data_IF_527453928711
#
_entry.id   IF_527453928711
#
_cell.length_a   1.000
_cell.length_b   1.000
_cell.length_c   1.000
_cell.angle_alpha   90.00
_cell.angle_beta   90.00
_cell.angle_gamma   90.00
#
_symmetry.space_group_name_H-M   'P 1'
#
loop_
_entity.id
_entity.type
_entity.pdbx_description
1 polymer ?
#
# COMPACT_ATOMS: atom_id res chain seq x y z
N UNK A 1 14.61 14.23 -11.48
CA UNK A 1 14.30 14.00 -10.30
C UNK A 1 14.16 12.72 -9.54
N UNK A 2 15.17 12.13 -9.13
CA UNK A 2 15.06 10.50 -8.56
C UNK A 2 13.35 10.00 -7.50
N UNK A 3 13.34 9.21 -8.16
CA UNK A 3 12.40 8.31 -6.78
C UNK A 3 12.77 8.57 -5.50
N UNK A 4 12.41 8.66 -4.42
CA UNK A 4 12.53 8.05 -3.77
C UNK A 4 12.05 6.72 -3.29
N UNK A 5 12.88 5.71 -2.91
CA UNK A 5 12.97 3.98 -3.32
C UNK A 5 11.61 3.56 -2.04
N UNK A 6 11.00 2.97 -1.99
CA UNK A 6 9.68 2.62 -0.84
C UNK A 6 10.74 1.37 -0.92
N UNK A 7 10.78 1.80 0.57
CA UNK A 7 11.17 0.34 1.81
C UNK A 7 10.71 0.35 3.07
N UNK A 8 10.96 -0.89 3.75
CA UNK A 8 9.81 -1.56 4.58
C UNK A 8 10.98 -1.90 5.28
N UNK A 9 10.30 -1.01 6.40
CA UNK A 9 11.19 -1.52 7.75
C UNK A 9 10.13 -2.35 8.64
N UNK A 10 10.85 -2.97 9.33
CA UNK A 10 10.14 -4.04 10.51
C UNK A 10 10.29 -3.55 11.64
N UNK A 11 8.74 -4.30 12.20
CA UNK A 11 8.52 -3.92 13.87
C UNK A 11 8.84 -5.07 14.33
N UNK A 12 9.66 -5.29 15.83
CA UNK A 12 9.82 -6.61 16.57
C UNK A 12 8.66 -7.14 17.12
N UNK A 13 8.08 -8.18 16.97
CA UNK A 13 7.07 -8.81 17.17
C UNK A 13 7.30 -10.26 17.15
N UNK A 14 5.69 -10.81 17.51
CA UNK A 14 5.27 -12.20 17.22
C UNK A 14 4.03 -11.90 15.94
N UNK A 15 4.75 -12.60 14.73
CA UNK A 15 4.01 -12.65 13.54
C UNK A 15 4.91 -12.62 12.42
N UNK A 16 4.68 -12.45 11.56
CA UNK A 16 5.34 -12.78 9.75
C UNK A 16 4.92 -11.26 9.16
N UNK A 17 6.18 -11.07 8.28
CA UNK A 17 6.01 -9.77 8.03
C UNK A 17 6.45 -10.12 6.11
N UNK A 18 5.63 -9.89 4.97
CA UNK A 18 5.89 -10.40 3.68
C UNK A 18 5.91 -9.27 2.75
N UNK A 19 6.83 -8.79 2.23
CA UNK A 19 6.86 -8.57 1.25
C UNK A 19 7.05 -9.19 -0.70
N UNK A 20 6.10 -8.88 -1.20
CA UNK A 20 5.89 -9.22 -2.56
C UNK A 20 6.09 -8.55 -3.54
N UNK A 21 7.00 -7.41 -4.30
CA UNK A 21 6.93 -6.46 -4.62
C UNK A 21 6.52 -5.46 -4.02
N UNK A 22 5.40 -4.82 -4.27
CA UNK A 22 4.84 -3.56 -3.62
C UNK A 22 3.69 -3.89 -3.08
N UNK A 23 3.40 -4.98 -2.82
CA UNK A 23 2.26 -5.64 -2.07
C UNK A 23 3.09 -6.66 -0.43
N UNK A 24 2.81 -5.47 0.90
CA UNK A 24 2.92 -6.05 2.20
C UNK A 24 2.14 -6.18 2.86
N UNK A 25 2.09 -7.47 3.21
CA UNK A 25 0.98 -8.54 4.23
C UNK A 25 2.06 -8.47 5.75
N UNK A 26 1.39 -8.31 6.51
CA UNK A 26 1.41 -8.47 8.33
C UNK A 26 0.36 -9.53 8.88
N UNK A 27 0.88 -10.63 9.02
CA UNK A 27 0.54 -11.87 9.81
C UNK A 27 0.64 -11.82 11.05
N UNK A 28 -0.81 -11.87 12.29
CA UNK A 28 -0.66 -12.15 13.19
C UNK A 28 -0.81 -13.44 13.68
N UNK A 29 -0.07 -13.81 14.34
CA UNK A 29 -0.04 -14.98 15.11
C UNK A 29 -0.09 -16.23 13.10
N UNK A 30 0.47 -17.46 14.14
CA UNK A 30 -0.31 -18.66 12.67
C UNK A 30 -1.19 -19.03 13.22
N UNK A 31 -1.29 -20.02 11.32
CA UNK A 31 -2.24 -20.39 11.39
C UNK A 31 -2.62 -21.51 10.15
N UNK A 32 -3.26 -22.13 10.56
CA UNK A 32 -3.46 -23.42 9.14
C UNK A 32 -3.60 -22.69 8.00
N UNK A 33 -4.13 -21.46 7.82
CA UNK A 33 -3.98 -20.83 6.64
C UNK A 33 -2.98 -19.94 6.17
N UNK A 34 -2.17 -19.68 6.98
CA UNK A 34 -0.88 -18.69 6.65
C UNK A 34 -0.28 -19.25 5.61
N UNK A 35 0.17 -20.42 4.80
CA UNK A 35 0.80 -20.94 3.86
C UNK A 35 0.10 -20.52 2.96
N UNK A 36 -1.45 -20.52 2.59
CA UNK A 36 -2.28 -20.44 1.60
C UNK A 36 -2.56 -18.65 1.12
N UNK A 37 -2.41 -17.71 2.70
CA UNK A 37 -1.90 -16.80 2.23
C UNK A 37 -0.96 -16.11 1.38
N UNK A 38 -0.30 -16.30 2.45
CA UNK A 38 1.10 -15.86 1.81
C UNK A 38 1.09 -16.01 0.02
N UNK A 39 0.70 -17.67 -0.53
CA UNK A 39 0.71 -17.65 -1.57
C UNK A 39 -0.32 -16.99 -2.28
N UNK A 40 -1.68 -16.51 -1.95
CA UNK A 40 -2.47 -16.02 -2.47
C UNK A 40 -1.88 -13.92 -2.75
N UNK A 41 -1.47 -14.06 -1.44
CA UNK A 41 -0.51 -12.33 -1.41
C UNK A 41 0.67 -12.36 -2.65
N UNK A 42 1.47 -13.47 -2.90
CA UNK A 42 2.58 -13.78 -3.65
C UNK A 42 1.67 -13.88 -5.41
N UNK A 43 0.64 -14.16 -5.34
CA UNK A 43 0.49 -14.17 -6.81
C UNK A 43 -0.42 -13.20 -7.07
N UNK A 44 -1.33 -12.55 -5.65
CA UNK A 44 -1.67 -10.70 -6.10
C UNK A 44 -0.90 -10.05 -6.26
N UNK A 45 0.30 -10.03 -6.11
CA UNK A 45 1.85 -8.58 -5.88
C UNK A 45 1.73 -9.08 -7.90
N UNK A 46 1.99 -9.97 -8.80
CA UNK A 46 1.89 -9.89 -10.03
C UNK A 46 0.84 -9.64 -10.81
N UNK A 47 -0.51 -8.64 -10.01
CA UNK A 47 -1.82 -8.86 -11.13
C UNK A 47 -1.48 -7.33 -11.51
N UNK A 48 -2.19 -7.19 -12.62
CA UNK A 48 -2.46 -5.51 -13.12
C UNK A 48 -2.67 -4.98 -11.64
N UNK A 49 -3.67 -5.01 -10.96
CA UNK A 49 -4.01 -4.58 -10.06
C UNK A 49 -3.91 -5.20 -9.04
N UNK A 50 -2.71 -5.26 -7.82
CA UNK A 50 -2.43 -6.16 -6.83
C UNK A 50 -3.32 -5.78 -5.97
N UNK A 51 -4.25 -4.84 -5.15
CA UNK A 51 -4.91 -4.47 -4.28
C UNK A 51 -6.78 -5.05 -4.40
N UNK A 52 -6.68 -4.95 -5.19
CA UNK A 52 -8.16 -5.65 -6.32
C UNK A 52 -7.67 -7.24 -5.88
N UNK A 53 -6.72 -8.01 -6.55
CA UNK A 53 -6.33 -8.90 -6.63
C UNK A 53 -5.95 -9.93 -5.08
N UNK A 54 -5.49 -9.02 -3.75
CA UNK A 54 -5.45 -9.57 -3.08
C UNK A 54 -6.90 -9.41 -2.36
N UNK A 55 -7.58 -8.66 -2.19
CA UNK A 55 -8.88 -8.48 -1.44
C UNK A 55 -9.63 -9.40 -1.74
N UNK A 56 -10.41 -10.04 -2.83
CA UNK A 56 -10.83 -11.17 -3.78
C UNK A 56 -10.07 -12.44 -3.31
N UNK A 57 -8.70 -12.59 -3.05
CA UNK A 57 -8.38 -14.12 -2.78
C UNK A 57 -8.09 -14.37 -1.38
N UNK A 58 -8.17 -13.31 -0.05
CA UNK A 58 -8.66 -12.91 0.91
C UNK A 58 -9.33 -13.59 0.97
N UNK A 59 -10.88 -12.68 0.66
CA UNK A 59 -12.29 -13.40 0.73
C UNK A 59 -12.55 -14.56 0.48
N UNK A 60 -11.39 -15.73 -0.55
CA UNK A 60 -12.47 -17.02 -1.01
C UNK A 60 -11.25 -17.62 0.08
N UNK A 61 -10.19 -17.02 0.52
CA UNK A 61 -9.62 -17.28 1.82
C UNK A 61 -10.36 -17.37 3.11
N UNK A 62 -10.55 -16.55 3.54
CA UNK A 62 -11.28 -16.41 4.70
C UNK A 62 -12.76 -16.74 4.85
N UNK A 63 -13.34 -17.12 3.83
CA UNK A 63 -14.81 -17.49 3.83
C UNK A 63 -14.63 -18.75 3.47
N UNK A 64 -13.43 -19.43 3.09
CA UNK A 64 -13.36 -20.83 2.92
C UNK A 64 -13.54 -21.75 4.14
N UNK A 65 -14.92 -22.47 3.90
CA UNK A 65 -15.55 -23.23 5.31
C UNK A 65 -14.72 -24.46 5.45
N UNK A 66 -14.09 -24.35 6.84
CA UNK A 66 -13.23 -25.48 7.37
C UNK A 66 -12.62 -24.77 8.43
N UNK A 67 -11.68 -23.27 8.29
CA UNK A 67 -11.43 -22.72 9.69
C UNK A 67 -11.58 -22.42 10.68
N UNK A 68 -11.45 -22.42 11.92
CA UNK A 68 -11.03 -22.13 13.49
C UNK A 68 -10.77 -20.98 12.95
N UNK A 69 -11.45 -19.94 13.40
CA UNK A 69 -11.32 -18.39 13.50
C UNK A 69 -10.15 -17.90 12.33
N UNK A 70 -10.83 -16.55 11.31
CA UNK A 70 -9.33 -16.21 10.40
C UNK A 70 -8.44 -15.79 10.82
N UNK A 71 -7.14 -15.67 10.25
CA UNK A 71 -5.99 -14.87 11.30
C UNK A 71 -5.89 -13.11 11.20
N UNK A 72 -5.78 -12.53 12.41
CA UNK A 72 -5.93 -11.30 11.94
C UNK A 72 -4.70 -10.94 11.80
N UNK A 73 -4.54 -9.65 10.71
CA UNK A 73 -3.38 -9.44 9.34
C UNK A 73 -3.77 -8.36 9.20
N UNK A 74 -2.88 -7.40 8.58
CA UNK A 74 -3.08 -6.12 7.59
C UNK A 74 -2.23 -6.32 6.58
N UNK A 75 -2.64 -5.10 5.11
CA UNK A 75 -2.11 -5.88 4.00
C UNK A 75 -2.14 -4.29 3.32
N UNK A 76 -1.07 -4.06 2.80
CA UNK A 76 -0.48 -2.70 1.70
C UNK A 76 -0.40 -3.07 0.25
N UNK A 77 -1.44 -3.09 -0.61
CA UNK A 77 -0.95 -2.91 -1.31
C UNK A 77 -1.11 -1.55 -2.78
N UNK A 78 -0.69 -1.71 -3.67
CA UNK A 78 -1.49 0.02 -4.68
C UNK A 78 -2.51 -0.74 -5.60
N UNK A 79 -3.15 0.22 -5.86
CA UNK A 79 -4.56 -0.16 -6.64
C UNK A 79 -4.27 0.98 -7.65
N UNK A 80 -5.19 1.05 -8.64
CA UNK A 80 -5.00 1.83 -9.97
C UNK A 80 -5.83 3.33 -9.04
N UNK A 81 -6.40 3.28 -8.17
CA UNK A 81 -7.17 4.59 -7.46
C UNK A 81 -6.56 4.72 -5.83
N UNK A 82 -5.39 4.22 -5.71
CA UNK A 82 -4.42 4.69 -4.22
C UNK A 82 -3.42 3.84 -3.89
N UNK A 83 -3.71 3.52 -2.73
CA UNK A 83 -3.08 2.48 -1.79
C UNK A 83 -4.02 2.28 -1.14
N UNK A 84 -4.58 0.63 -1.42
CA UNK A 84 -5.32 -0.08 -0.18
C UNK A 84 -5.04 -0.30 1.05
N UNK A 85 -5.53 -0.34 2.25
CA UNK A 85 -5.35 -1.12 3.35
C UNK A 85 -6.11 -1.99 3.81
N UNK A 86 -5.99 -2.95 3.97
CA UNK A 86 -7.06 -4.36 4.80
C UNK A 86 -6.51 -4.26 6.07
N UNK A 87 -7.64 -4.25 7.03
CA UNK A 87 -7.16 -4.64 8.45
C UNK A 87 -7.89 -5.29 9.05
N UNK A 88 -7.79 -6.70 9.65
CA UNK A 88 -8.55 -7.56 10.59
C UNK A 88 -8.02 -7.91 12.06
N UNK A 89 -8.82 -7.91 13.08
CA UNK A 89 -8.28 -8.22 13.90
C UNK A 89 -7.91 -7.37 14.69
N UNK A 90 -6.92 -7.13 16.00
CA UNK A 90 -6.26 -6.26 16.61
C UNK A 90 -4.92 -5.73 15.61
N UNK A 91 -5.27 -5.66 14.56
CA UNK A 91 -4.50 -4.65 13.80
C UNK A 91 -5.11 -3.40 13.19
N UNK A 92 -3.86 -2.34 13.33
CA UNK A 92 -3.62 -1.14 13.39
C UNK A 92 -2.91 -0.53 11.97
N UNK A 93 -3.23 0.74 11.61
CA UNK A 93 -2.72 0.86 9.97
C UNK A 93 -2.64 2.58 10.74
N UNK A 94 -1.64 3.09 10.89
CA UNK A 94 -1.46 4.56 10.91
C UNK A 94 -0.72 5.31 9.63
N UNK A 95 -1.42 6.57 9.22
CA UNK A 95 -1.38 7.29 7.86
C UNK A 95 -0.81 8.32 8.26
N UNK A 96 0.62 8.36 7.52
CA UNK A 96 0.91 10.05 7.92
C UNK A 96 1.18 10.67 6.57
N UNK A 97 0.04 11.61 6.18
CA UNK A 97 0.26 12.29 5.04
C UNK A 97 0.49 13.79 4.83
N UNK A 98 0.01 14.44 3.88
CA UNK A 98 0.44 16.17 4.23
C UNK A 98 -1.10 16.86 4.51
N UNK A 99 -2.04 16.01 4.73
CA UNK A 99 -3.15 16.51 5.66
C UNK A 99 -3.47 16.16 7.35
N UNK A 100 -1.85 15.19 7.51
CA UNK A 100 -2.02 14.86 9.02
C UNK A 100 -2.02 13.54 9.12
N UNK A 101 -1.67 12.83 10.49
CA UNK A 101 -1.77 11.44 10.97
C UNK A 101 -3.24 11.01 10.95
N UNK A 102 -3.77 9.54 10.59
CA UNK A 102 -4.85 9.16 10.54
C UNK A 102 -4.94 7.73 11.30
N UNK A 103 -5.41 7.09 11.82
CA UNK A 103 -5.62 5.87 12.63
C UNK A 103 -6.79 4.82 11.80
N UNK A 104 -6.60 4.02 11.44
CA UNK A 104 -7.62 2.41 10.90
C UNK A 104 -7.15 1.57 12.21
N UNK A 105 -8.30 1.27 11.98
CA UNK A 105 -8.29 -0.53 12.86
C UNK A 105 -9.01 -1.41 12.45
N UNK A 106 -8.65 -3.11 12.62
CA UNK A 106 -9.17 -3.45 11.73
C UNK A 106 -9.63 -4.93 13.17
N UNK A 107 -10.21 -4.15 14.23
CA UNK A 107 -10.90 -4.88 15.83
C UNK A 107 -11.98 -4.20 15.53
N UNK A 108 -12.19 -3.07 14.69
CA UNK A 108 -13.65 -2.32 14.99
C UNK A 108 -15.18 -3.15 13.74
N UNK A 109 -14.50 -3.96 12.97
CA UNK A 109 -14.59 -4.55 11.58
C UNK A 109 -14.88 -5.90 11.70
N UNK A 110 -15.94 -5.99 11.46
CA UNK A 110 -16.85 -7.80 11.50
C UNK A 110 -16.15 -8.89 10.45
N UNK A 111 -15.83 -8.13 9.27
CA UNK A 111 -15.13 -8.80 8.84
C UNK A 111 -13.23 -8.98 8.01
N UNK A 112 -13.37 -7.52 7.78
CA UNK A 112 -12.14 -6.43 7.83
C UNK A 112 -12.99 -5.50 7.59
N UNK A 113 -11.43 -4.24 7.87
CA UNK A 113 -11.93 -3.00 7.42
C UNK A 113 -11.04 -2.91 6.13
N UNK A 114 -11.49 -1.94 5.09
CA UNK A 114 -10.74 -2.10 3.49
C UNK A 114 -11.16 0.07 3.85
N UNK A 115 -9.61 0.35 3.41
CA UNK A 115 -9.62 1.69 2.71
C UNK A 115 -8.37 2.15 1.64
N UNK A 116 -9.34 2.40 0.39
CA UNK A 116 -8.24 3.16 -0.34
C UNK A 116 -7.84 4.46 -0.30
N UNK A 117 -6.54 4.72 0.26
CA UNK A 117 -5.74 5.99 0.37
C UNK A 117 -5.13 6.69 -1.18
N UNK A 118 -6.11 7.64 -1.32
CA UNK A 118 -5.89 8.72 -2.90
C UNK A 118 -4.84 9.54 -1.97
N UNK A 119 -4.58 10.26 -1.39
CA UNK A 119 -3.83 11.23 -0.78
C UNK A 119 -2.29 10.78 -1.00
N UNK A 120 -1.29 11.44 -1.20
CA UNK A 120 0.30 11.36 -1.02
C UNK A 120 0.96 10.77 0.29
N UNK A 121 0.94 9.32 0.58
CA UNK A 121 1.45 8.74 1.88
C UNK A 121 3.14 8.88 1.47
N UNK A 122 3.35 9.75 3.00
CA UNK A 122 5.00 9.58 3.29
C UNK A 122 5.16 8.30 4.11
N UNK A 123 5.03 7.79 5.19
CA UNK A 123 4.64 7.00 6.22
C UNK A 123 3.29 5.94 6.44
N UNK A 124 3.83 4.68 6.45
CA UNK A 124 2.37 3.78 6.41
C UNK A 124 2.98 3.08 7.52
N UNK A 125 2.05 2.85 8.93
CA UNK A 125 2.66 1.89 9.64
C UNK A 125 1.44 0.71 9.86
N UNK A 126 1.53 -0.59 9.94
CA UNK A 126 0.91 -1.51 10.21
C UNK A 126 1.65 -1.98 11.33
N UNK A 127 0.63 -2.32 12.05
CA UNK A 127 1.36 -3.40 13.43
C UNK A 127 -0.01 -4.14 14.50
N UNK A 128 0.34 -5.08 14.65
CA UNK A 128 -0.85 -5.12 16.08
C UNK A 128 -0.46 -4.52 17.03
N UNK A 129 -1.77 -4.71 17.93
CA UNK A 129 -1.81 -3.66 19.14
C UNK A 129 -0.68 -3.85 20.12
N UNK A 130 0.31 -2.90 20.61
CA UNK A 130 0.93 -3.25 21.73
C UNK A 130 2.52 -3.12 21.29
N UNK A 131 2.86 -3.09 20.41
CA UNK A 131 4.19 -3.53 19.62
C UNK A 131 5.07 -2.07 19.12
N UNK A 132 6.65 -1.84 19.64
CA UNK A 132 7.33 -0.89 19.89
C UNK A 132 7.74 -0.10 18.33
N UNK A 133 9.05 0.02 18.67
CA UNK A 133 9.22 0.84 17.32
C UNK A 133 9.75 0.38 16.20
N UNK A 134 10.03 0.92 14.70
CA UNK A 134 10.61 0.75 13.84
C UNK A 134 12.15 -0.22 14.08
N UNK A 135 12.68 -0.98 13.67
CA UNK A 135 13.77 -1.62 14.13
C UNK A 135 15.06 -0.99 13.19
N UNK A 136 15.89 0.29 13.51
CA UNK A 136 16.73 0.86 12.65
C UNK A 136 17.68 -0.30 11.95
N UNK A 137 17.49 0.51 10.88
CA UNK A 137 18.16 0.05 9.33
C UNK A 137 17.46 -1.10 8.57
N UNK A 138 16.74 -1.69 9.17
CA UNK A 138 15.80 -2.88 8.56
C UNK A 138 15.09 -2.06 6.94
N UNK A 139 15.40 -2.96 5.86
CA UNK A 139 14.48 -2.85 4.86
C UNK A 139 14.65 -4.37 4.42
N UNK A 140 12.84 -4.83 4.39
CA UNK A 140 12.54 -5.79 3.77
C UNK A 140 12.29 -5.76 2.39
N UNK A 141 13.49 -6.20 1.32
CA UNK A 141 13.07 -6.22 -0.14
C UNK A 141 12.05 -7.11 -0.63
N UNK A 142 12.41 -8.32 0.10
CA UNK A 142 11.41 -9.29 -0.50
C UNK A 142 11.64 -10.27 0.71
N UNK A 143 10.56 -11.45 0.21
CA UNK A 143 10.78 -12.36 1.04
C UNK A 143 9.74 -12.23 2.24
N UNK A 144 9.74 -13.33 3.25
CA UNK A 144 8.77 -13.34 4.51
C UNK A 144 10.20 -13.32 6.12
N UNK A 145 9.43 -12.58 6.74
CA UNK A 145 10.53 -12.66 8.01
C UNK A 145 9.89 -12.87 8.90
N UNK A 146 10.23 -12.74 10.51
CA UNK A 146 9.07 -12.52 11.54
C UNK A 146 8.85 -11.49 11.95
N UNK A 147 7.83 -10.55 12.32
CA UNK A 147 7.99 -9.65 12.88
C UNK A 147 6.79 -9.41 13.44
N UNK A 148 6.41 -8.24 14.22
CA UNK A 148 5.34 -7.77 14.96
C UNK A 148 4.38 -6.40 13.94
N UNK A 149 5.32 -6.19 12.74
CA UNK A 149 4.16 -5.36 11.40
C UNK A 149 5.30 -4.96 10.87
N UNK A 150 5.27 -3.61 10.24
CA UNK A 150 6.11 -3.26 9.46
C UNK A 150 5.85 -1.61 9.42
N UNK A 151 6.50 -1.13 8.81
CA UNK A 151 6.62 0.70 8.28
C UNK A 151 7.25 0.64 6.66
N UNK A 152 5.75 1.52 6.25
CA UNK A 152 6.23 1.53 4.75
C UNK A 152 6.67 3.11 4.27
N UNK A 153 7.76 3.04 3.83
CA UNK A 153 8.17 4.79 3.69
C UNK A 153 7.92 5.18 2.12
N UNK A 154 7.42 6.04 1.54
CA UNK A 154 7.25 6.82 0.27
C UNK A 154 6.56 5.41 0.14
N UNK A 155 5.25 5.12 0.39
CA UNK A 155 4.78 3.62 -0.56
C UNK A 155 3.77 4.17 -1.99
N UNK A 156 4.40 3.36 -2.79
CA UNK A 156 3.70 3.85 -4.54
C UNK A 156 2.47 3.57 -4.25
N UNK A 157 1.88 4.92 -4.97
CA UNK A 157 0.41 4.67 -5.16
C UNK A 157 0.53 4.53 -6.66
N UNK A 158 -0.77 3.56 -7.28
CA UNK A 158 -0.82 3.11 -8.59
C UNK A 158 -1.31 4.74 -9.35
N UNK A 159 -2.32 5.92 -9.01
CA UNK A 159 -2.19 6.84 -9.55
C UNK A 159 -1.15 7.66 -9.92
N UNK A 160 0.46 7.26 -9.45
CA UNK A 160 1.50 7.78 -9.46
C UNK A 160 2.00 7.20 -11.18
N UNK A 161 1.54 5.73 -10.92
CA UNK A 161 2.12 5.05 -12.35
C UNK A 161 0.69 5.27 -13.03
N UNK A 162 -0.73 5.69 -13.19
CA UNK A 162 -1.03 5.87 -14.10
C UNK A 162 -0.98 7.21 -14.72
N UNK A 163 -0.50 8.34 -14.10
CA UNK A 163 -0.59 9.66 -14.49
C UNK A 163 1.03 9.63 -15.35
N UNK A 164 2.06 8.86 -14.92
CA UNK A 164 3.07 8.70 -15.58
C UNK A 164 2.80 7.75 -17.02
N UNK A 165 2.28 6.74 -16.81
CA UNK A 165 1.35 6.31 -18.71
C UNK A 165 0.82 7.22 -19.67
N UNK A 166 -0.07 8.04 -18.50
CA UNK A 166 -0.99 9.24 -19.39
C UNK A 166 -0.04 10.01 -19.82
N UNK A 167 1.07 10.77 -19.49
CA UNK A 167 2.13 11.92 -19.71
C UNK A 167 3.11 11.05 -20.99
N UNK A 168 3.30 9.62 -21.07
CA UNK A 168 3.92 8.86 -21.94
C UNK A 168 2.85 8.76 -22.86
N UNK A 169 1.78 8.62 -22.88
CA UNK A 169 0.88 8.27 -24.13
C UNK A 169 0.37 9.74 -24.67
N UNK A 170 0.26 10.89 -23.87
CA UNK A 170 0.28 12.15 -24.79
C UNK A 170 1.15 13.04 -24.73
N UNK A 171 2.45 13.14 -25.52
CA UNK A 171 3.43 13.78 -25.36
C UNK A 171 3.11 14.74 -26.30
N UNK A 172 2.04 15.08 -26.91
CA UNK A 172 1.74 16.24 -27.84
C UNK A 172 0.72 17.67 -26.79
N UNK A 173 0.52 17.35 -26.20
CA UNK A 173 -0.32 18.35 -25.19
C UNK A 173 0.65 19.93 -24.85
N UNK A 174 2.02 19.59 -24.85
CA UNK A 174 2.92 20.66 -23.93
C UNK A 174 3.55 21.00 -25.21
N UNK A 175 3.52 20.73 -26.55
CA UNK A 175 4.26 21.84 -27.60
C UNK A 175 3.42 22.54 -28.11
N UNK A 176 2.09 22.40 -27.61
CA UNK A 176 1.11 24.17 -28.36
C UNK A 176 1.15 25.31 -27.95
N UNK A 177 1.39 25.21 -26.57
CA UNK A 177 1.30 26.54 -25.33
C UNK A 177 2.40 27.98 -25.79
N UNK A 178 3.67 27.61 -26.54
CA UNK A 178 4.44 28.27 -26.81
C UNK A 178 4.25 29.48 -27.79
N UNK A 179 3.23 29.54 -28.42
CA UNK A 179 3.26 30.04 -29.75
C UNK A 179 2.64 30.90 -29.94
N UNK A 180 2.47 32.16 -29.41
CA UNK A 180 1.76 33.06 -30.16
C UNK A 180 2.62 34.90 -29.94
N UNK A 181 2.91 35.25 -31.03
CA UNK A 181 3.80 36.32 -30.79
C UNK A 181 3.16 37.69 -30.86
N UNK A 182 2.80 38.71 -29.66
CA UNK A 182 2.62 39.56 -29.13
C UNK A 182 2.04 40.70 -30.16
N UNK A 183 1.10 41.27 -30.32
CA UNK A 183 1.36 42.16 -31.30
C UNK A 183 1.34 43.61 -30.80
N UNK A 184 2.35 44.42 -31.31
CA UNK A 184 2.82 45.24 -31.40
C UNK A 184 1.72 46.65 -31.05
N UNK A 185 2.12 47.62 -30.64
CA UNK A 185 1.44 48.46 -30.42
C UNK A 185 2.21 49.79 -31.11
N UNK A 186 1.06 50.43 -31.96
CA UNK A 186 1.26 51.30 -32.85
C UNK A 186 0.57 52.96 -32.30
N UNK A 187 1.44 53.58 -32.03
CA UNK A 187 0.94 54.93 -31.69
C UNK A 187 0.59 55.70 -32.67
N UNK A 188 -0.43 56.95 -32.14
CA UNK A 188 -0.93 58.11 -33.25
C UNK A 188 -0.08 58.05 -33.86
N UNK A 189 -0.36 59.55 -35.39
CA UNK A 189 -0.55 60.88 -35.88
C UNK A 189 -1.32 60.77 -36.70
#
# INVERSE_FOLDING_TARGET
MGRIPTTVGLIPGAGLVARFANLVIFLHGESPSTDRILGAAETAASAPDPGVAIAQRLAATVFSSGSAQPPAFGVVAPTAGGILILLRGPVTAAVDGPEGARTLSGERAMTWADEIVRNPVRRLTVIAEGVGGEIAHTDLRAGVVAGGGFVLHAPVSGLGAARLREAARNPAAEAGAKSAPEPTPKAAA
#
